data_IF_134231742863
#
_entry.id   IF_134231742863
#
_cell.length_a   1.000
_cell.length_b   1.000
_cell.length_c   1.000
_cell.angle_alpha   90.00
_cell.angle_beta   90.00
_cell.angle_gamma   90.00
#
_symmetry.space_group_name_H-M   'P 1'
#
loop_
_entity.id
_entity.type
_entity.pdbx_description
1 polymer ?
#
# COMPACT_ATOMS: atom_id res chain seq x y z
N UNK A 1 16.03 -11.13 -18.94
CA UNK A 1 16.90 -9.87 -18.91
C UNK A 1 15.67 -8.20 -19.26
N UNK A 2 15.68 -7.27 -18.77
CA UNK A 2 14.42 -6.43 -19.10
C UNK A 2 14.81 -6.32 -20.88
N UNK A 3 14.43 -6.53 -21.65
CA UNK A 3 14.04 -5.94 -22.50
C UNK A 3 13.66 -4.73 -23.54
N UNK A 4 14.19 -3.50 -24.12
CA UNK A 4 13.71 -2.37 -24.56
C UNK A 4 12.74 -1.51 -23.51
N UNK A 5 11.42 -1.90 -23.78
CA UNK A 5 10.13 -1.00 -22.77
C UNK A 5 9.88 -1.27 -21.28
N UNK A 6 10.92 -2.16 -20.73
CA UNK A 6 10.52 -3.04 -19.34
C UNK A 6 11.55 -2.17 -18.86
N UNK A 7 12.81 -1.55 -19.49
CA UNK A 7 13.71 -0.96 -18.61
C UNK A 7 13.10 0.50 -18.21
N UNK A 8 11.90 1.14 -18.92
CA UNK A 8 11.21 2.48 -18.20
C UNK A 8 10.20 2.02 -17.46
N UNK A 9 9.60 0.59 -17.73
CA UNK A 9 8.34 0.70 -16.58
C UNK A 9 9.07 0.38 -15.61
N UNK A 10 10.03 -0.43 -15.43
CA UNK A 10 11.56 -0.43 -14.15
C UNK A 10 11.41 0.88 -13.61
N UNK A 11 12.16 1.93 -14.14
CA UNK A 11 12.99 3.01 -13.66
C UNK A 11 11.13 3.89 -13.45
N UNK A 12 9.94 3.49 -13.65
CA UNK A 12 8.99 4.30 -13.43
C UNK A 12 8.62 3.76 -11.63
N UNK A 13 8.69 2.03 -11.72
CA UNK A 13 8.10 1.71 -10.38
C UNK A 13 9.13 2.57 -9.74
N UNK A 14 10.86 2.41 -9.90
CA UNK A 14 12.19 3.26 -9.17
C UNK A 14 11.36 4.50 -8.26
N UNK A 15 11.30 5.58 -9.64
CA UNK A 15 10.85 6.62 -9.49
C UNK A 15 9.59 7.01 -7.89
N UNK A 16 8.46 6.16 -8.63
CA UNK A 16 7.63 6.24 -7.72
C UNK A 16 7.12 5.46 -6.71
N UNK A 17 8.35 4.41 -6.43
CA UNK A 17 9.18 3.86 -4.69
C UNK A 17 9.82 4.45 -4.30
N UNK A 18 10.75 5.36 -5.06
CA UNK A 18 11.69 6.46 -3.75
C UNK A 18 10.60 7.67 -3.88
N UNK A 19 9.45 7.79 -4.30
CA UNK A 19 8.82 9.21 -3.77
C UNK A 19 7.69 8.68 -2.51
N UNK A 20 7.08 7.47 -2.54
CA UNK A 20 6.52 7.00 -1.52
C UNK A 20 7.13 6.96 -0.37
N UNK A 21 8.46 6.48 -0.12
CA UNK A 21 9.53 6.37 0.75
C UNK A 21 10.57 7.76 1.33
N UNK A 22 10.34 8.72 0.66
CA UNK A 22 10.32 10.02 1.01
C UNK A 22 9.15 10.56 1.87
N UNK A 23 8.02 10.44 0.97
CA UNK A 23 6.54 10.88 2.08
C UNK A 23 6.86 9.94 3.09
N UNK A 24 6.88 8.72 3.17
CA UNK A 24 6.85 8.00 4.73
C UNK A 24 7.68 8.47 5.24
N UNK A 25 8.79 8.48 5.56
CA UNK A 25 9.88 9.00 6.08
C UNK A 25 9.76 10.96 6.68
N UNK A 26 9.19 11.72 5.49
CA UNK A 26 8.71 13.08 6.35
C UNK A 26 7.34 12.57 6.73
N UNK A 27 6.39 11.50 7.01
CA UNK A 27 5.61 11.59 7.72
C UNK A 27 5.91 10.98 8.71
N UNK A 28 7.22 10.13 9.03
CA UNK A 28 7.72 9.30 10.47
C UNK A 28 8.29 10.11 11.22
N UNK A 29 8.62 11.79 10.61
CA UNK A 29 8.92 13.07 11.32
C UNK A 29 7.82 14.17 11.84
N UNK A 30 7.23 14.38 11.28
CA UNK A 30 6.34 14.74 11.81
C UNK A 30 5.40 14.08 12.83
N UNK A 31 4.77 13.19 12.50
CA UNK A 31 3.92 11.85 13.56
C UNK A 31 4.64 10.97 14.01
N UNK A 32 4.17 10.46 15.37
CA UNK A 32 4.45 9.05 16.06
C UNK A 32 4.19 8.02 15.28
N UNK A 33 5.54 6.95 15.53
CA UNK A 33 5.56 5.96 14.07
C UNK A 33 4.69 5.04 13.84
N UNK A 34 3.89 5.13 15.87
CA UNK A 34 1.79 4.59 15.60
C UNK A 34 1.46 5.31 14.67
N UNK A 35 1.07 6.43 14.77
CA UNK A 35 0.54 7.30 13.19
C UNK A 35 0.92 7.17 11.75
N UNK A 36 1.59 6.80 11.83
CA UNK A 36 2.46 6.68 10.77
C UNK A 36 2.18 4.88 9.63
N UNK A 37 2.44 3.96 11.11
CA UNK A 37 2.53 2.75 10.47
C UNK A 37 0.63 2.68 10.58
N UNK A 38 -0.45 3.31 10.57
CA UNK A 38 -1.94 3.33 10.90
C UNK A 38 -1.85 3.76 8.94
N UNK A 39 -1.31 4.72 8.88
CA UNK A 39 -1.95 5.30 7.24
C UNK A 39 -0.98 4.02 6.43
N UNK A 40 0.20 3.28 6.70
CA UNK A 40 0.42 2.18 5.85
C UNK A 40 -0.53 1.19 5.81
N UNK A 41 -1.28 0.69 6.80
CA UNK A 41 -2.02 -0.35 6.52
C UNK A 41 -3.37 -0.06 5.68
N UNK A 42 -3.76 1.19 5.12
CA UNK A 42 -4.27 1.26 4.36
C UNK A 42 -3.89 1.55 2.59
N UNK A 43 -3.08 1.29 2.51
CA UNK A 43 -2.14 0.46 0.80
C UNK A 43 -2.75 -0.49 1.09
N UNK A 44 -2.67 -1.90 2.13
CA UNK A 44 -3.37 -2.56 1.69
C UNK A 44 -5.04 -3.06 1.06
N UNK A 45 -5.41 -1.85 1.00
CA UNK A 45 -6.89 -1.37 0.63
C UNK A 45 -6.69 -1.64 -0.54
N UNK A 46 -5.57 -0.13 -0.88
CA UNK A 46 -5.47 0.25 -2.12
C UNK A 46 -4.74 -0.87 -3.06
N UNK A 47 -3.83 -1.42 -2.49
CA UNK A 47 -3.49 -2.81 -3.22
C UNK A 47 -4.65 -3.96 -3.94
N UNK A 48 -5.68 -4.07 -3.10
CA UNK A 48 -6.55 -4.94 -2.97
C UNK A 48 -7.39 -3.81 -4.52
N UNK A 49 -7.58 -3.04 -4.09
CA UNK A 49 -8.39 -2.16 -5.37
C UNK A 49 -7.57 -2.02 -6.55
N UNK A 50 -6.42 -2.41 -6.62
CA UNK A 50 -5.94 -2.24 -7.87
C UNK A 50 -5.09 -3.41 -8.38
N UNK A 51 -5.71 -4.61 -7.65
CA UNK A 51 -5.67 -5.88 -7.69
C UNK A 51 -6.85 -6.24 -8.63
N UNK A 52 -8.31 -5.68 -8.26
CA UNK A 52 -9.29 -6.32 -8.95
C UNK A 52 -9.21 -5.22 -10.65
N UNK A 53 -8.59 -4.27 -10.17
CA UNK A 53 -8.92 -2.97 -11.67
C UNK A 53 -7.94 -3.33 -12.11
N UNK A 54 -6.75 -3.63 -11.91
CA UNK A 54 -5.85 -3.53 -13.50
C UNK A 54 -5.79 -5.14 -13.67
N UNK A 55 -5.55 -6.05 -13.04
CA UNK A 55 -5.41 -7.60 -12.93
C UNK A 55 -6.92 -8.23 -12.96
N UNK A 56 -7.49 -7.60 -12.54
CA UNK A 56 -9.21 -8.66 -12.91
C UNK A 56 -8.98 -9.33 -11.61
N UNK A 57 -8.02 -9.70 -10.51
CA UNK A 57 -7.82 -10.30 -9.61
C UNK A 57 -9.24 -10.43 -8.77
N UNK A 58 -10.24 -11.85 -8.70
CA UNK A 58 -11.89 -11.81 -7.63
C UNK A 58 -10.74 -11.94 -6.31
N UNK A 59 -11.00 -11.23 -5.23
CA UNK A 59 -10.71 -12.08 -4.20
C UNK A 59 -10.96 -13.54 -3.65
N UNK A 60 -10.49 -14.51 -3.13
CA UNK A 60 -11.24 -15.14 -2.68
C UNK A 60 -11.39 -14.61 -1.00
N UNK A 61 -12.63 -15.68 -0.45
CA UNK A 61 -12.65 -15.73 1.13
C UNK A 61 -11.80 -15.45 2.03
N UNK A 62 -10.65 -16.25 1.81
CA UNK A 62 -9.30 -15.60 2.64
C UNK A 62 -8.99 -14.45 2.57
N UNK A 63 -8.70 -13.61 1.49
CA UNK A 63 -8.04 -12.55 1.21
C UNK A 63 -10.03 -11.65 1.48
N UNK A 64 -10.38 -11.48 1.76
CA UNK A 64 -11.56 -11.20 2.53
C UNK A 64 -11.72 -11.38 3.86
N UNK A 65 -11.63 -12.04 4.53
CA UNK A 65 -10.95 -11.98 6.25
C UNK A 65 -9.85 -11.43 6.51
N UNK A 66 -8.83 -11.78 5.92
CA UNK A 66 -7.65 -10.75 5.67
C UNK A 66 -7.84 -9.34 6.06
N UNK A 67 -8.58 -9.12 4.73
CA UNK A 67 -9.01 -7.25 4.46
C UNK A 67 -9.99 -6.66 5.71
N UNK A 68 -10.79 -7.94 6.25
CA UNK A 68 -11.51 -7.27 6.95
C UNK A 68 -10.76 -7.06 8.46
N UNK A 69 -10.02 -7.79 9.21
CA UNK A 69 -9.09 -7.86 9.99
C UNK A 69 -8.06 -6.57 9.64
N UNK A 70 -7.53 -6.01 8.63
CA UNK A 70 -7.01 -5.02 8.39
C UNK A 70 -7.76 -3.62 8.57
N UNK A 71 -8.87 -3.85 8.01
CA UNK A 71 -9.93 -2.51 8.26
C UNK A 71 -10.62 -2.28 9.81
N UNK A 72 -10.58 -3.51 10.80
CA UNK A 72 -10.96 -3.55 11.81
C UNK A 72 -9.72 -2.97 12.85
N UNK A 73 -8.60 -3.45 12.61
CA UNK A 73 -7.46 -2.58 13.07
C UNK A 73 -7.32 -0.90 13.36
N UNK A 74 -7.16 -0.70 11.68
CA UNK A 74 -7.25 0.48 11.07
C UNK A 74 -8.44 1.10 12.05
N UNK A 75 -9.21 0.86 11.84
CA UNK A 75 -10.78 1.74 12.72
C UNK A 75 -10.38 1.38 14.55
N UNK A 76 -10.11 0.13 15.03
CA UNK A 76 -9.85 0.37 16.47
C UNK A 76 -8.38 1.36 16.97
N UNK A 77 -7.62 1.65 15.74
CA UNK A 77 -6.26 2.49 16.48
C UNK A 77 -6.50 3.77 16.20
N UNK A 78 -7.39 4.00 14.77
CA UNK A 78 -8.01 5.62 15.08
C UNK A 78 -8.75 6.01 16.41
N UNK A 79 -9.11 5.29 16.96
CA UNK A 79 -10.08 5.42 17.96
C UNK A 79 -9.52 5.68 19.33
N UNK A 80 -7.90 5.76 19.48
CA UNK A 80 -6.91 5.56 20.23
C UNK A 80 -6.22 6.62 20.38
#
# INVERSE_FOLDING_TARGET
>A
MPQGWEWLMLLGVGIFTQIAQIFMTKGLHYETAAKATNVSYIGVVFSTIWGILIFAEIPDWRTLIGAAFVIFAIIKMART
#
